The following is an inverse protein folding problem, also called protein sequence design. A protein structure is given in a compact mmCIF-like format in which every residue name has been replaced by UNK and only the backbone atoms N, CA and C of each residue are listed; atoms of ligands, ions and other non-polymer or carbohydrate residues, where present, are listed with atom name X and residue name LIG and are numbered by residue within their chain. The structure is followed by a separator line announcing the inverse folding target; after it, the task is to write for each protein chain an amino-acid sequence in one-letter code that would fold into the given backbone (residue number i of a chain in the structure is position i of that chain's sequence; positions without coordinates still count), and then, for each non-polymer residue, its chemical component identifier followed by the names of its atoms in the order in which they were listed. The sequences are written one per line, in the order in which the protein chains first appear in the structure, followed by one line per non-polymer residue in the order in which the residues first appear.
data_IF_423860031282
#
_entry.id   IF_423860031282
#
_cell.length_a   1.000
_cell.length_b   1.000
_cell.length_c   1.000
_cell.angle_alpha   90.00
_cell.angle_beta   90.00
_cell.angle_gamma   90.00
#
_symmetry.space_group_name_H-M   'P 1'
#
loop_
_entity.id
_entity.type
_entity.pdbx_description
1 polymer ?
#
# COMPACT_ATOMS: atom_id res chain seq x y z
N UNK A 1 -13.53 9.56 5.65
CA UNK A 1 -12.71 10.46 6.34
C UNK A 1 -12.34 11.53 5.67
N UNK A 2 -12.53 13.49 5.80
CA UNK A 2 -12.47 14.28 5.50
C UNK A 2 -11.14 14.67 5.05
N UNK A 3 -10.58 15.68 4.36
CA UNK A 3 -9.26 16.17 4.13
C UNK A 3 -8.90 16.48 5.80
N UNK A 4 -7.25 16.89 6.04
CA UNK A 4 -6.65 16.92 7.26
C UNK A 4 -7.31 16.49 8.21
N UNK A 5 -8.12 15.04 8.55
CA UNK A 5 -8.83 14.23 9.58
C UNK A 5 -7.40 13.70 9.92
N UNK A 6 -7.36 13.14 11.42
CA UNK A 6 -6.99 12.25 11.98
C UNK A 6 -7.45 10.91 12.80
N UNK A 7 -7.06 10.51 12.17
CA UNK A 7 -7.24 8.82 13.00
C UNK A 7 -6.28 8.31 13.56
N UNK A 8 -6.08 8.27 15.22
CA UNK A 8 -5.36 7.79 15.97
C UNK A 8 -5.32 6.77 17.52
N UNK A 9 -3.95 5.99 17.17
CA UNK A 9 -4.44 5.12 18.45
C UNK A 9 -6.06 4.21 19.00
N UNK A 10 -6.37 3.83 17.21
CA UNK A 10 -7.27 3.10 17.28
C UNK A 10 -6.90 1.21 17.17
N UNK A 11 -7.88 0.94 17.58
CA UNK A 11 -7.93 -0.85 17.31
C UNK A 11 -9.56 -0.94 16.70
N UNK A 12 -9.16 -1.67 15.32
CA UNK A 12 -10.28 -1.71 14.49
C UNK A 12 -10.35 -3.53 14.21
N UNK A 13 -11.12 -4.09 15.25
CA UNK A 13 -11.47 -5.45 14.92
C UNK A 13 -12.10 -6.07 13.28
N UNK A 14 -12.34 -7.10 13.41
CA UNK A 14 -12.99 -8.39 12.93
C UNK A 14 -14.24 -7.88 12.32
N UNK A 15 -14.99 -7.81 10.89
CA UNK A 15 -15.81 -7.89 10.39
C UNK A 15 -16.51 -5.99 10.51
N UNK A 16 -15.71 -5.49 9.83
CA UNK A 16 -15.30 -4.03 9.53
C UNK A 16 -15.94 -3.35 8.09
N UNK A 17 -16.45 -4.54 7.38
CA UNK A 17 -16.75 -4.74 6.06
C UNK A 17 -15.64 -3.94 5.35
N UNK A 18 -15.52 -2.61 4.84
CA UNK A 18 -14.61 -1.89 3.99
C UNK A 18 -13.46 -1.09 5.24
N UNK A 19 -13.25 -1.34 6.17
CA UNK A 19 -12.28 -1.03 6.59
C UNK A 19 -12.28 0.41 6.97
N UNK A 20 -10.93 1.56 6.65
CA UNK A 20 -11.52 2.78 7.22
C UNK A 20 -11.05 3.82 5.82
N UNK A 21 -12.03 4.70 5.70
CA UNK A 21 -12.10 5.36 4.49
C UNK A 21 -11.35 6.73 4.48
N UNK A 22 -10.21 7.03 3.50
CA UNK A 22 -9.92 8.68 3.59
C UNK A 22 -10.30 9.10 2.05
N UNK A 23 -11.96 9.64 1.94
CA UNK A 23 -12.70 9.87 0.92
C UNK A 23 -12.04 11.04 -0.13
N UNK A 24 -11.23 12.14 0.21
CA UNK A 24 -10.62 12.99 0.11
C UNK A 24 -9.19 13.01 0.16
N UNK A 25 -8.25 12.04 0.26
CA UNK A 25 -7.12 11.91 0.69
C UNK A 25 -6.78 13.13 1.81
N UNK A 26 -4.78 12.87 2.02
CA UNK A 26 -4.89 14.15 3.25
C UNK A 26 -4.91 14.07 4.73
N UNK A 27 -5.71 12.60 4.42
CA UNK A 27 -5.72 11.62 6.03
C UNK A 27 -4.27 11.55 6.97
N UNK A 28 -4.43 11.31 7.97
CA UNK A 28 -3.41 10.76 8.95
C UNK A 28 -3.74 9.54 9.63
N UNK A 29 -3.00 8.35 9.24
CA UNK A 29 -3.41 7.07 10.33
C UNK A 29 -2.58 7.01 11.16
N UNK A 30 -2.23 7.26 12.52
CA UNK A 30 -1.41 6.87 13.37
C UNK A 30 -1.61 6.13 14.45
N UNK A 31 -0.74 5.12 14.67
CA UNK A 31 -0.94 4.31 15.49
C UNK A 31 -2.30 3.29 15.64
N UNK A 32 -2.63 2.89 14.27
CA UNK A 32 -4.19 2.27 14.41
C UNK A 32 -3.58 0.87 13.65
N UNK A 33 -4.21 -0.13 13.99
CA UNK A 33 -4.04 -1.49 13.93
C UNK A 33 -5.70 -1.84 13.68
N UNK A 34 -5.37 -2.95 12.79
CA UNK A 34 -6.32 -4.24 11.80
C UNK A 34 -6.08 -5.16 12.47
N UNK A 35 -6.99 -6.06 13.76
CA UNK A 35 -6.98 -7.52 13.99
C UNK A 35 -6.85 -8.51 12.47
N UNK A 36 -7.69 -8.46 12.39
CA UNK A 36 -8.34 -8.80 10.69
C UNK A 36 -8.63 -8.30 9.34
N UNK A 37 -8.35 -8.01 8.84
CA UNK A 37 -9.04 -7.34 7.12
C UNK A 37 -9.66 -8.25 6.59
N UNK A 38 -10.83 -7.19 6.56
CA UNK A 38 -11.79 -8.23 5.85
C UNK A 38 -11.73 -7.80 4.30
N UNK A 39 -11.91 -6.60 3.10
CA UNK A 39 -11.71 -6.29 1.95
C UNK A 39 -10.36 -5.41 2.23
N UNK A 40 -10.61 -4.32 2.46
CA UNK A 40 -9.24 -3.41 2.73
C UNK A 40 -9.26 -3.31 4.05
N UNK A 41 -8.52 -2.27 4.56
CA UNK A 41 -7.85 -1.81 5.72
C UNK A 41 -8.00 -0.27 5.86
N UNK A 42 -7.34 -0.02 4.58
CA UNK A 42 -7.96 1.75 4.63
C UNK A 42 -7.65 1.88 2.95
N UNK A 43 -8.73 3.00 2.62
CA UNK A 43 -8.88 3.37 0.87
C UNK A 43 -8.86 4.83 0.98
N UNK A 44 -7.73 4.92 0.25
CA UNK A 44 -7.32 6.30 -0.40
C UNK A 44 -8.00 6.81 -1.25
N UNK A 45 -9.12 7.82 -1.57
CA UNK A 45 -10.10 7.73 -2.53
C UNK A 45 -9.84 9.76 -2.94
N UNK A 46 -10.59 9.72 -3.91
CA UNK A 46 -10.46 11.97 -4.15
C UNK A 46 -8.79 12.55 -4.16
N UNK A 47 -8.83 13.37 -3.88
CA UNK A 47 -7.50 13.95 -3.84
C UNK A 47 -6.93 14.73 -5.08
N UNK A 48 -5.91 15.90 -5.13
CA UNK A 48 -5.58 15.73 -5.96
C UNK A 48 -4.00 15.48 -6.19
N UNK A 49 -3.12 15.83 -7.17
CA UNK A 49 -1.82 15.39 -7.31
C UNK A 49 -0.78 15.67 -6.07
N UNK A 50 -0.97 16.87 -5.92
CA UNK A 50 -0.84 17.50 -4.74
C UNK A 50 -0.94 17.31 -3.18
N UNK A 51 -1.87 15.90 -3.35
CA UNK A 51 -2.70 15.67 -2.11
C UNK A 51 -1.50 14.87 -1.29
N UNK A 52 -0.72 14.26 -0.02
CA UNK A 52 -0.71 13.89 0.70
C UNK A 52 -1.14 13.08 2.35
N UNK A 53 -1.18 11.84 2.30
CA UNK A 53 -2.15 11.33 3.27
C UNK A 53 -1.18 10.23 3.91
N UNK A 54 -1.00 10.67 4.92
CA UNK A 54 0.09 9.65 5.75
C UNK A 54 -0.21 8.31 7.60
N UNK A 55 0.28 7.43 6.85
CA UNK A 55 0.21 6.46 7.90
C UNK A 55 1.37 5.80 8.20
N UNK A 56 1.34 6.03 9.61
CA UNK A 56 2.48 6.31 10.68
C UNK A 56 2.32 5.24 12.13
N UNK A 57 3.51 4.43 11.63
CA UNK A 57 3.24 3.31 12.57
C UNK A 57 2.14 2.58 12.46
N UNK A 58 1.35 1.34 13.28
CA UNK A 58 0.60 0.76 13.38
C UNK A 58 0.92 -0.55 12.70
N UNK A 59 -0.66 -1.42 12.32
CA UNK A 59 -0.03 -2.73 11.96
C UNK A 59 -1.71 -2.94 11.38
N UNK A 60 -1.53 -4.37 10.49
CA UNK A 60 -2.68 -4.97 9.97
C UNK A 60 -2.35 -6.53 9.57
N UNK A 61 -3.17 -7.27 10.29
CA UNK A 61 -3.09 -8.74 10.03
C UNK A 61 -4.28 -9.54 9.30
N UNK A 62 -3.85 -10.40 8.59
CA UNK A 62 -4.59 -11.57 7.34
C UNK A 62 -5.77 -10.89 6.80
N UNK A 63 -4.75 -10.11 5.78
CA UNK A 63 -5.41 -9.13 4.43
C UNK A 63 -5.62 -10.10 3.58
N UNK A 64 -6.33 -10.49 3.08
CA UNK A 64 -6.40 -11.42 1.81
C UNK A 64 -6.13 -11.17 0.33
N UNK A 65 -6.19 -9.92 0.20
CA UNK A 65 -5.90 -9.10 -1.24
C UNK A 65 -5.02 -8.00 -0.83
N UNK A 66 -5.23 -7.16 -0.10
CA UNK A 66 -4.58 -5.62 0.48
C UNK A 66 -4.86 -4.67 1.28
N UNK A 67 -3.49 -4.31 1.63
CA UNK A 67 -4.19 -3.44 3.46
C UNK A 67 -4.76 -2.16 2.98
N UNK A 68 -3.52 -1.39 1.93
CA UNK A 68 -3.96 -0.01 1.60
C UNK A 68 -4.30 -0.21 -0.02
N UNK A 69 -5.74 0.53 -0.30
CA UNK A 69 -6.05 0.68 -1.64
C UNK A 69 -5.83 2.22 -1.89
N UNK A 70 -5.21 2.77 -2.92
CA UNK A 70 -5.09 3.93 -3.93
C UNK A 70 -5.61 3.82 -4.35
N UNK A 71 -7.22 4.40 -4.43
CA UNK A 71 -7.48 4.83 -6.25
C UNK A 71 -7.80 6.19 -6.15
N UNK A 72 -7.12 7.51 -5.58
CA UNK A 72 -7.45 8.96 -5.47
C UNK A 72 -5.78 9.29 -6.50
N UNK A 73 -5.87 10.69 -6.57
CA UNK A 73 -4.73 11.22 -6.95
C UNK A 73 -3.84 11.39 -5.61
N UNK A 74 -2.69 11.36 -6.02
CA UNK A 74 -1.67 11.67 -4.61
C UNK A 74 -0.85 11.13 -4.68
N UNK A 75 -0.27 11.22 -3.17
CA UNK A 75 1.26 10.37 -2.82
C UNK A 75 0.23 9.99 -1.68
N UNK A 76 0.77 8.69 -1.16
CA UNK A 76 0.51 7.99 0.26
C UNK A 76 1.79 7.69 0.55
N UNK A 77 2.37 8.27 1.95
CA UNK A 77 3.43 7.96 2.85
C UNK A 77 3.41 7.27 3.98
N UNK A 78 3.84 5.52 3.62
CA UNK A 78 3.71 5.08 4.91
C UNK A 78 5.23 4.75 5.62
N UNK A 79 5.17 4.76 6.55
CA UNK A 79 6.01 5.04 7.94
C UNK A 79 5.79 4.17 9.16
N UNK A 80 7.07 2.89 9.09
CA UNK A 80 7.13 2.46 11.00
C UNK A 80 5.92 0.94 10.18
N UNK A 81 4.92 0.81 9.38
CA UNK A 81 4.09 -0.08 9.31
C UNK A 81 4.07 -1.88 9.97
N UNK A 82 3.39 -2.54 10.56
CA UNK A 82 3.76 -4.11 10.83
C UNK A 82 2.44 -4.34 10.27
N UNK A 83 3.26 -5.49 8.79
CA UNK A 83 2.05 -6.71 8.33
C UNK A 83 2.61 -7.83 8.46
N UNK A 84 1.38 -8.57 8.36
CA UNK A 84 1.63 -10.17 9.24
C UNK A 84 0.54 -10.95 7.91
N UNK A 85 0.89 -12.01 8.04
CA UNK A 85 -0.20 -12.76 6.74
C UNK A 85 -0.93 -11.94 5.67
N UNK A 86 0.11 -10.64 5.19
CA UNK A 86 -1.20 -10.39 4.46
C UNK A 86 -0.80 -10.54 2.79
N UNK A 87 -1.33 -10.20 2.30
CA UNK A 87 -1.45 -10.42 0.32
C UNK A 87 -0.73 -9.38 0.02
N UNK A 88 -0.75 -8.19 -0.22
CA UNK A 88 -0.51 -6.49 -0.65
C UNK A 88 -0.51 -5.48 0.81
N UNK A 89 0.78 -5.10 0.47
CA UNK A 89 0.57 -3.81 1.54
C UNK A 89 0.24 -2.68 1.19
N UNK A 90 0.38 -2.39 -0.27
CA UNK A 90 -0.08 -1.50 -0.65
C UNK A 90 -0.58 -1.45 -2.26
N UNK A 91 -1.37 -1.38 -2.89
CA UNK A 91 -2.02 -1.37 -4.31
C UNK A 91 -2.41 -0.17 -4.85
N UNK A 92 -2.10 0.41 -5.87
CA UNK A 92 -2.47 1.33 -6.71
C UNK A 92 -3.76 0.92 -7.48
N UNK A 93 -5.15 1.11 -7.31
CA UNK A 93 -6.25 0.87 -8.00
C UNK A 93 -5.76 0.54 -9.35
N UNK A 94 -5.78 -0.57 -10.16
CA UNK A 94 -5.80 -0.96 -11.50
C UNK A 94 -6.92 -0.87 -12.23
N UNK A 95 -7.78 -0.63 -11.74
CA UNK A 95 -9.12 0.11 -12.81
C UNK A 95 -9.69 1.52 -12.31
N UNK A 96 -8.94 2.04 -11.36
CA UNK A 96 -9.19 3.74 -11.45
C UNK A 96 -9.13 4.58 -12.33
N UNK A 97 -8.22 4.00 -13.67
CA UNK A 97 -8.06 5.03 -14.59
C UNK A 97 -6.82 5.52 -14.39
N UNK A 98 -6.59 6.37 -15.89
CA UNK A 98 -5.16 7.30 -15.84
C UNK A 98 -4.82 7.78 -14.60
N UNK A 99 -4.49 7.61 -13.48
CA UNK A 99 -3.86 8.78 -12.77
C UNK A 99 -2.83 8.46 -11.83
N UNK A 100 -1.67 9.32 -12.10
CA UNK A 100 -0.33 8.64 -11.57
C UNK A 100 -0.61 8.97 -9.62
N UNK A 101 0.07 7.52 -9.48
CA UNK A 101 0.23 7.68 -7.94
C UNK A 101 1.19 7.50 -7.38
N UNK A 102 1.87 8.20 -6.70
CA UNK A 102 2.86 7.74 -5.78
C UNK A 102 2.70 7.03 -4.16
N UNK A 103 3.49 6.38 -4.28
CA UNK A 103 3.84 5.64 -2.80
C UNK A 103 5.11 5.52 -2.38
N UNK A 104 5.35 6.28 -0.52
CA UNK A 104 6.92 5.94 -0.13
C UNK A 104 6.49 4.69 1.41
N UNK A 105 7.37 3.65 1.19
CA UNK A 105 7.51 2.72 2.32
C UNK A 105 8.61 2.87 2.72
N UNK A 106 8.79 3.59 4.12
CA UNK A 106 9.98 3.37 4.70
C UNK A 106 9.83 2.49 6.27
N UNK A 107 10.49 1.53 6.79
CA UNK A 107 10.84 1.25 8.19
C UNK A 107 10.00 0.39 8.76
N UNK A 108 9.39 -0.41 7.57
CA UNK A 108 8.05 -1.36 7.75
C UNK A 108 8.98 -2.50 7.32
N UNK A 109 8.16 -3.97 8.28
CA UNK A 109 8.46 -4.93 8.63
C UNK A 109 7.17 -5.77 8.21
N UNK A 110 7.38 -6.82 7.51
CA UNK A 110 5.92 -7.45 6.73
C UNK A 110 6.45 -8.69 6.74
N UNK A 111 5.75 -9.69 7.60
CA UNK A 111 5.88 -10.70 7.52
C UNK A 111 4.91 -11.97 7.06
N UNK A 112 5.50 -13.02 6.25
CA UNK A 112 4.78 -13.82 5.50
C UNK A 112 3.81 -13.09 4.42
N UNK A 113 4.34 -12.28 3.68
CA UNK A 113 3.49 -11.95 2.48
C UNK A 113 3.37 -12.55 1.41
N UNK A 114 1.51 -12.81 1.44
CA UNK A 114 1.23 -13.23 0.25
C UNK A 114 1.48 -13.55 -1.31
N UNK A 115 1.65 -12.00 -1.43
CA UNK A 115 2.49 -11.75 -2.87
C UNK A 115 3.46 -10.43 -3.20
N UNK A 116 3.07 -9.43 -2.75
CA UNK A 116 3.82 -8.41 -2.96
C UNK A 116 3.64 -7.49 -2.20
N UNK A 117 4.82 -6.69 -1.88
CA UNK A 117 4.99 -5.48 -0.92
C UNK A 117 4.06 -4.37 -1.31
N UNK A 118 4.60 -3.38 -2.46
CA UNK A 118 3.52 -2.63 -3.61
C UNK A 118 3.59 -3.19 -4.50
N UNK A 119 2.32 -3.00 -5.08
CA UNK A 119 2.16 -2.81 -6.35
C UNK A 119 1.45 -1.76 -7.18
N UNK A 120 2.30 -1.23 -8.25
CA UNK A 120 1.56 0.24 -8.83
C UNK A 120 1.55 -0.68 -10.81
N UNK A 121 1.21 0.95 -11.03
CA UNK A 121 0.71 0.55 -12.48
C UNK A 121 1.59 1.38 -13.61
N UNK A 122 2.19 0.57 -14.32
CA UNK A 122 3.58 1.22 -15.19
C UNK A 122 2.85 2.20 -16.57
N UNK A 123 1.77 1.99 -16.83
CA UNK A 123 1.54 2.99 -18.03
C UNK A 123 0.58 4.06 -17.14
N UNK A 124 0.41 4.13 -16.16
CA UNK A 124 -0.38 5.49 -15.18
C UNK A 124 0.70 6.43 -15.20
N UNK A 125 2.63 5.86 -14.61
CA UNK A 125 3.10 6.73 -14.32
C UNK A 125 3.51 6.73 -12.85
N UNK A 126 2.87 5.62 -12.35
CA UNK A 126 3.29 5.34 -11.10
C UNK A 126 4.41 5.28 -10.60
N UNK A 127 4.93 5.64 -9.68
CA UNK A 127 6.22 5.85 -8.40
C UNK A 127 5.96 5.18 -7.12
N UNK A 128 6.97 4.43 -7.01
CA UNK A 128 7.18 3.70 -5.65
C UNK A 128 8.41 3.68 -5.31
N UNK A 129 8.55 4.68 -3.84
CA UNK A 129 10.08 4.48 -3.06
C UNK A 129 10.14 3.65 -1.86
N UNK A 130 10.72 2.69 -1.64
CA UNK A 130 11.02 2.09 -0.59
C UNK A 130 12.29 2.12 -0.23
N UNK A 131 12.82 2.00 1.23
CA UNK A 131 13.55 2.10 2.17
C UNK A 131 13.35 1.57 3.43
N UNK A 132 14.77 1.28 3.84
CA UNK A 132 14.91 0.14 5.09
C UNK A 132 13.23 -0.86 5.68
N UNK A 133 13.00 -1.62 4.21
CA UNK A 133 11.68 -2.32 4.45
C UNK A 133 12.12 -3.66 4.98
N UNK A 134 11.98 -4.56 6.08
CA UNK A 134 12.07 -5.70 6.03
C UNK A 134 11.13 -6.41 6.03
N UNK A 135 11.26 -7.74 5.57
CA UNK A 135 10.35 -8.69 4.87
C UNK A 135 10.95 -10.36 6.12
N UNK A 136 9.81 -11.03 6.29
CA UNK A 136 10.48 -12.09 6.79
C UNK A 136 9.11 -13.21 6.35
N UNK A 137 10.00 -14.05 5.49
CA UNK A 137 9.21 -15.04 4.48
C UNK A 137 9.78 -16.39 4.68
N UNK A 138 9.37 -17.62 4.61
CA UNK A 138 9.77 -19.16 4.12
C UNK A 138 9.87 -19.22 2.87
N UNK A 139 9.07 -18.26 2.00
CA UNK A 139 9.27 -18.49 0.63
C UNK A 139 10.36 -18.41 -0.02
N UNK A 140 10.95 -19.01 -1.05
CA UNK A 140 11.77 -19.56 -1.74
C UNK A 140 12.21 -17.93 -2.53
N UNK A 141 11.12 -16.54 -2.86
CA UNK A 141 11.28 -15.47 -3.51
C UNK A 141 10.23 -14.50 -3.23
N UNK A 142 10.14 -13.25 -2.89
CA UNK A 142 9.21 -12.10 -2.04
C UNK A 142 9.38 -11.01 -3.34
N UNK A 143 7.72 -10.91 -3.82
CA UNK A 143 8.08 -9.45 -4.76
C UNK A 143 8.00 -8.43 -4.03
N UNK A 144 8.77 -7.51 -3.76
CA UNK A 144 9.03 -6.46 -3.25
C UNK A 144 7.87 -5.02 -4.03
N UNK A 145 8.31 -5.01 -4.89
CA UNK A 145 7.66 -3.89 -5.66
C UNK A 145 7.13 -4.80 -7.09
N UNK A 146 5.80 -4.95 -7.53
CA UNK A 146 5.30 -6.02 -8.56
C UNK A 146 4.59 -4.03 -9.49
N UNK A 147 4.27 -4.39 -10.91
CA UNK A 147 3.88 -3.85 -11.25
C UNK A 147 2.82 -4.33 -12.71
N UNK A 148 2.06 -3.71 -12.86
CA UNK A 148 1.11 -3.89 -13.65
C UNK A 148 0.56 -3.14 -14.74
N UNK A 149 -0.17 -3.25 -15.95
CA UNK A 149 -0.70 -2.54 -16.58
C UNK A 149 -2.33 -2.30 -16.16
N UNK A 150 -2.05 -0.90 -15.50
CA UNK A 150 -3.73 -0.56 -15.65
C UNK A 150 -4.69 -0.71 -16.63
N UNK A 151 -5.72 -1.35 -16.39
CA UNK A 151 -6.51 -0.89 -17.64
C UNK A 151 -8.47 -0.27 -16.95
N UNK A 152 -8.79 0.96 -17.15
CA UNK A 152 -9.95 1.54 -16.84
C UNK A 152 -11.20 0.69 -17.34
N UNK A 153 -11.34 -0.62 -17.77
CA UNK A 153 -12.37 -1.25 -18.43
C UNK A 153 -12.32 -2.32 -18.42
N UNK A 154 -11.51 -3.20 -16.96
CA UNK A 154 -11.25 -4.42 -17.49
C UNK A 154 -10.12 -4.75 -16.82
N UNK A 155 -9.54 -6.39 -16.25
CA UNK A 155 -8.38 -6.78 -15.08
C UNK A 155 -7.53 -5.71 -15.80
N UNK A 156 -6.54 -5.22 -14.87
CA UNK A 156 -5.13 -5.05 -15.27
C UNK A 156 -4.06 -6.29 -14.82
N UNK A 157 -3.26 -5.83 -16.19
CA UNK A 157 -2.44 -7.24 -16.40
C UNK A 157 -1.03 -7.31 -15.48
N UNK A 158 -0.77 -8.28 -15.22
CA UNK A 158 1.39 -7.96 -14.29
C UNK A 158 2.26 -8.22 -15.14
N UNK A 159 3.01 -6.82 -15.40
CA UNK A 159 3.89 -7.35 -16.34
C UNK A 159 5.38 -7.22 -15.63
N UNK A 160 5.71 -7.26 -14.35
CA UNK A 160 7.27 -7.73 -13.40
C UNK A 160 7.15 -7.16 -12.23
N UNK A 161 8.08 -7.96 -11.42
CA UNK A 161 8.52 -7.55 -10.64
C UNK A 161 9.97 -7.06 -10.21
N UNK A 162 10.28 -6.33 -9.14
CA UNK A 162 11.91 -5.64 -8.83
C UNK A 162 12.20 -4.43 -9.03
N UNK A 163 13.43 -3.92 -8.90
CA UNK A 163 13.90 -2.57 -8.84
C UNK A 163 13.33 -2.22 -10.23
N UNK A 164 13.11 -0.83 -10.82
CA UNK A 164 12.52 -0.33 -12.06
C UNK A 164 12.56 1.50 -11.69
N UNK A 165 13.22 1.78 -11.28
CA UNK A 165 13.17 3.51 -11.26
C UNK A 165 12.48 4.29 -12.85
N UNK A 166 11.52 4.86 -12.47
CA UNK A 166 10.89 5.71 -11.23
C UNK A 166 9.84 4.61 -10.51
N UNK A 167 9.33 3.47 -11.30
CA UNK A 167 8.02 2.84 -11.12
C UNK A 167 8.36 2.21 -9.75
N UNK A 168 9.77 1.32 -9.38
CA UNK A 168 9.84 0.80 -8.36
C UNK A 168 11.21 1.07 -7.84
N UNK A 169 11.82 1.70 -6.83
CA UNK A 169 12.78 2.90 -6.48
C UNK A 169 13.25 2.26 -5.16
N UNK A 170 14.61 1.43 -5.10
CA UNK A 170 15.14 0.93 -4.06
C UNK A 170 16.05 -0.01 -4.49
N UNK A 171 17.43 -0.02 -3.93
CA UNK A 171 18.45 -0.96 -3.60
C UNK A 171 18.50 -1.85 -3.29
N UNK A 172 19.29 -3.14 -2.67
CA UNK A 172 19.61 -4.03 -2.20
C UNK A 172 19.76 -3.47 -0.73
N UNK A 173 20.47 -2.50 -0.27
CA UNK A 173 20.60 -1.91 1.01
C UNK A 173 19.33 -1.21 1.35
N UNK A 174 18.46 -1.31 0.81
CA UNK A 174 16.98 -0.70 1.04
C UNK A 174 15.85 -1.95 1.89
N UNK A 175 16.35 -3.06 1.52
CA UNK A 175 14.99 -4.03 1.63
C UNK A 175 16.24 -5.38 2.07
N UNK A 176 15.45 -6.14 3.12
CA UNK A 176 16.18 -7.17 4.22
C UNK A 176 15.14 -7.95 4.13
N UNK A 177 15.39 -9.55 3.17
CA UNK A 177 14.58 -10.84 3.38
C UNK A 177 15.31 -11.43 4.23
N UNK A 178 14.36 -12.13 5.14
CA UNK A 178 15.04 -13.09 6.12
C UNK A 178 13.82 -14.54 6.14
#
# INVERSE_FOLDING_TARGET
MEPGATLKNAIIGKNQMEGVHCDKHDCVIENVWWDDVCEDALSIKGGTASSVSKIIGGGARYADDKVIQHNGYGTVEIDGFYGEDISKLYRSCGTCGDRPKKVSVSNSYIVNPGNAIVTVNKNWGDEATLKNVWVKSSKASVKICQWSQGNANGEPKMLGNGPSPPLCQYSESDVHIN
#
